data_IF_575373997852
#
_entry.id   IF_575373997852
#
_cell.length_a   1.000
_cell.length_b   1.000
_cell.length_c   1.000
_cell.angle_alpha   90.00
_cell.angle_beta   90.00
_cell.angle_gamma   90.00
#
_symmetry.space_group_name_H-M   'P 1'
#
loop_
_entity.id
_entity.type
_entity.pdbx_description
1 polymer ?
#
# COMPACT_ATOMS: atom_id res chain seq x y z
N UNK A 1 8.39 -10.58 -19.86
CA UNK A 1 6.79 -11.44 -18.98
C UNK A 1 7.17 -11.86 -17.01
N UNK A 2 8.31 -12.98 -17.48
CA UNK A 2 8.23 -13.88 -16.05
C UNK A 2 8.27 -12.58 -14.97
N UNK A 3 8.80 -11.72 -15.08
CA UNK A 3 8.82 -10.64 -13.97
C UNK A 3 7.77 -10.02 -13.60
N UNK A 4 6.42 -10.03 -14.18
CA UNK A 4 5.09 -9.30 -14.29
C UNK A 4 4.15 -10.77 -13.55
N UNK A 5 4.08 -11.81 -14.01
CA UNK A 5 3.88 -13.05 -13.79
C UNK A 5 4.18 -13.26 -12.89
N UNK A 6 5.14 -12.89 -12.25
CA UNK A 6 5.50 -13.70 -10.64
C UNK A 6 5.14 -12.77 -9.66
N UNK A 7 4.94 -11.41 -10.14
CA UNK A 7 4.51 -10.63 -9.11
C UNK A 7 3.32 -10.78 -9.11
N UNK A 8 2.08 -10.42 -9.80
CA UNK A 8 0.61 -11.29 -9.98
C UNK A 8 0.48 -12.81 -9.44
N UNK A 9 1.25 -13.78 -9.38
CA UNK A 9 1.19 -14.87 -8.32
C UNK A 9 1.16 -14.64 -6.93
N UNK A 10 1.96 -13.71 -6.59
CA UNK A 10 2.73 -13.01 -5.26
C UNK A 10 1.29 -12.79 -4.76
N UNK A 11 0.93 -11.49 -5.54
CA UNK A 11 -0.39 -11.03 -5.06
C UNK A 11 -1.60 -11.50 -4.86
N UNK A 12 -1.57 -12.95 -5.58
CA UNK A 12 -2.85 -13.38 -5.77
C UNK A 12 -2.64 -14.53 -4.54
N UNK A 13 -1.05 -15.20 -4.14
CA UNK A 13 -1.14 -15.83 -3.41
C UNK A 13 -1.43 -15.29 -2.06
N UNK A 14 -1.21 -13.48 -1.94
CA UNK A 14 -1.17 -13.38 -0.74
C UNK A 14 -2.60 -13.17 -0.19
N UNK A 15 -3.36 -12.84 -1.68
CA UNK A 15 -4.93 -12.69 -0.93
C UNK A 15 -5.42 -13.90 -0.93
N UNK A 16 -5.23 -15.29 -1.14
CA UNK A 16 -5.50 -16.51 -0.99
C UNK A 16 -5.52 -16.77 0.52
N UNK A 17 -4.12 -16.43 1.13
CA UNK A 17 -3.74 -16.19 2.43
C UNK A 17 -4.62 -15.09 3.41
N UNK A 18 -5.03 -14.35 2.50
CA UNK A 18 -5.69 -13.42 3.59
C UNK A 18 -7.35 -14.22 3.54
N UNK A 19 -7.75 -14.68 2.59
CA UNK A 19 -9.02 -15.12 2.98
C UNK A 19 -8.89 -16.61 3.56
N UNK A 20 -7.69 -16.79 3.41
CA UNK A 20 -8.30 -18.47 4.47
C UNK A 20 -7.74 -18.25 5.45
N UNK A 21 -7.27 -17.16 5.99
CA UNK A 21 -6.86 -16.83 7.40
C UNK A 21 -8.13 -16.11 8.13
N UNK A 22 -8.65 -15.19 7.70
CA UNK A 22 -10.33 -14.87 7.31
C UNK A 22 -11.32 -15.78 7.62
N UNK A 23 -11.41 -16.66 6.79
CA UNK A 23 -12.05 -17.63 7.20
C UNK A 23 -11.91 -18.85 7.97
N UNK A 24 -10.70 -19.19 8.31
CA UNK A 24 -10.14 -20.10 9.43
C UNK A 24 -10.56 -19.36 10.98
N UNK A 25 -10.22 -18.13 11.03
CA UNK A 25 -10.74 -17.22 11.83
C UNK A 25 -12.20 -16.75 12.29
N UNK A 26 -13.05 -16.95 11.65
CA UNK A 26 -14.07 -16.75 11.34
C UNK A 26 -14.75 -15.07 11.18
N UNK A 27 -13.45 -14.38 10.98
CA UNK A 27 -13.20 -13.11 10.87
C UNK A 27 -14.59 -12.30 9.76
N UNK A 28 -15.29 -11.31 10.17
CA UNK A 28 -16.12 -10.84 9.74
C UNK A 28 -15.02 -9.46 8.83
N UNK A 29 -15.31 -9.18 6.97
CA UNK A 29 -14.63 -8.46 6.35
C UNK A 29 -15.18 -7.45 6.54
N UNK A 30 -16.20 -7.14 6.83
CA UNK A 30 -17.11 -5.76 6.84
C UNK A 30 -16.50 -4.99 8.34
N UNK A 31 -16.63 -5.66 9.28
CA UNK A 31 -16.26 -5.10 10.56
C UNK A 31 -14.91 -5.52 11.28
N UNK A 32 -14.65 -6.71 11.08
CA UNK A 32 -13.25 -6.71 11.71
C UNK A 32 -11.95 -5.99 10.64
N UNK A 33 -11.97 -6.68 9.50
CA UNK A 33 -10.95 -6.34 8.68
C UNK A 33 -11.51 -4.67 8.17
N UNK A 34 -12.20 -4.34 7.95
CA UNK A 34 -12.84 -3.11 7.74
C UNK A 34 -12.98 -2.66 6.04
N UNK A 35 -13.85 -3.67 5.65
CA UNK A 35 -13.65 -3.61 3.94
C UNK A 35 -14.91 -3.23 3.91
N UNK A 36 -15.10 -1.96 3.83
CA UNK A 36 -16.66 -0.88 4.13
C UNK A 36 -16.20 0.45 3.47
N UNK A 37 -17.06 1.22 2.64
CA UNK A 37 -16.50 2.21 2.12
C UNK A 37 -16.62 3.39 3.07
N UNK A 38 -15.79 4.24 3.09
CA UNK A 38 -15.58 5.38 3.94
C UNK A 38 -16.15 6.64 3.33
N UNK A 39 -16.69 7.47 4.33
CA UNK A 39 -17.47 8.51 4.36
C UNK A 39 -16.29 9.76 3.69
N UNK A 40 -17.35 10.42 2.38
CA UNK A 40 -17.08 11.12 1.35
C UNK A 40 -15.99 12.23 2.51
N UNK A 41 -16.60 13.09 3.70
CA UNK A 41 -15.40 13.60 4.65
C UNK A 41 -14.04 13.50 4.65
N UNK A 42 -13.81 11.77 4.70
CA UNK A 42 -12.85 10.95 5.29
C UNK A 42 -11.78 10.85 3.86
N UNK A 43 -12.71 10.50 2.78
CA UNK A 43 -11.76 10.63 1.43
C UNK A 43 -11.18 12.09 1.05
N UNK A 44 -11.90 13.39 1.17
CA UNK A 44 -11.85 14.51 0.65
C UNK A 44 -10.53 14.79 1.87
N UNK A 45 -10.44 14.27 2.98
CA UNK A 45 -9.39 14.98 3.91
C UNK A 45 -7.74 13.99 3.87
N UNK A 46 -8.20 12.68 3.79
CA UNK A 46 -7.02 11.91 3.73
C UNK A 46 -6.35 11.96 2.50
N UNK A 47 -7.09 12.25 1.31
CA UNK A 47 -6.44 12.66 -0.21
C UNK A 47 -5.90 13.75 -0.19
N UNK A 48 -6.56 15.10 0.20
CA UNK A 48 -5.77 15.68 0.79
C UNK A 48 -4.65 16.23 0.96
N UNK A 49 -4.49 15.71 2.51
CA UNK A 49 -3.51 15.51 3.32
C UNK A 49 -2.41 14.18 3.14
N UNK A 50 -2.38 13.75 1.83
CA UNK A 50 -1.91 12.46 1.23
C UNK A 50 -1.23 12.92 -0.12
N UNK A 51 -1.73 14.18 -0.63
CA UNK A 51 -1.37 14.68 -1.62
C UNK A 51 0.11 15.89 -1.31
N UNK A 52 -0.65 15.78 -0.04
CA UNK A 52 0.71 17.12 0.69
C UNK A 52 1.67 16.50 0.98
N UNK A 53 1.33 15.08 1.66
CA UNK A 53 3.16 14.01 1.79
C UNK A 53 3.53 14.21 0.79
N UNK A 54 3.08 13.73 -0.47
CA UNK A 54 3.80 13.05 -2.02
C UNK A 54 4.38 14.33 -2.19
N UNK A 55 3.95 15.27 -1.97
CA UNK A 55 4.69 16.87 -2.51
C UNK A 55 5.85 17.08 -1.90
N UNK A 56 5.83 17.07 -0.13
CA UNK A 56 6.88 16.61 0.68
C UNK A 56 8.12 15.71 0.43
N UNK A 57 7.93 14.54 0.05
CA UNK A 57 8.38 13.72 -0.08
C UNK A 57 9.47 13.68 -1.11
N UNK A 58 8.07 14.19 -2.80
CA UNK A 58 9.21 14.49 -3.50
C UNK A 58 9.83 15.61 -3.61
N UNK A 59 9.61 16.51 -3.14
CA UNK A 59 11.18 17.83 -2.49
C UNK A 59 12.10 17.39 -2.35
N UNK A 60 12.01 16.26 -0.56
CA UNK A 60 12.93 15.97 0.05
C UNK A 60 13.37 15.27 -1.10
N UNK A 61 13.43 13.91 -2.04
CA UNK A 61 13.78 13.44 -2.73
C UNK A 61 15.01 14.29 -3.25
N UNK A 62 13.72 15.19 -4.57
CA UNK A 62 15.02 16.11 -5.51
C UNK A 62 15.84 16.74 -4.22
N UNK A 63 16.00 17.43 -3.29
CA UNK A 63 16.91 17.72 -2.06
C UNK A 63 18.30 17.18 -1.92
N UNK A 64 17.51 15.73 -1.53
CA UNK A 64 18.69 14.86 -1.77
C UNK A 64 19.66 14.17 -3.07
N UNK A 65 18.83 14.11 -3.93
CA UNK A 65 19.74 13.78 -5.16
C UNK A 65 18.88 12.18 -5.47
N UNK A 66 18.06 12.12 -5.23
CA UNK A 66 17.62 10.41 -4.73
C UNK A 66 16.52 10.70 -5.98
N UNK A 67 16.09 11.74 -6.80
CA UNK A 67 14.81 11.66 -7.95
C UNK A 67 15.33 11.26 -9.10
N UNK A 68 16.24 10.42 -9.10
CA UNK A 68 16.30 9.10 -10.78
C UNK A 68 15.51 7.88 -10.40
N UNK A 69 13.70 7.97 -11.49
CA UNK A 69 13.25 7.26 -11.30
C UNK A 69 13.34 6.95 -12.96
N UNK A 70 13.75 5.33 -12.70
CA UNK A 70 14.06 4.51 -14.14
C UNK A 70 12.74 4.62 -15.08
N UNK A 71 12.80 5.24 -16.39
CA UNK A 71 11.77 5.37 -17.13
C UNK A 71 11.79 3.62 -17.70
N UNK A 72 10.14 3.51 -18.39
CA UNK A 72 9.75 1.97 -18.84
C UNK A 72 9.97 2.26 -20.19
N UNK A 73 10.54 3.60 -20.93
CA UNK A 73 9.98 4.19 -22.12
C UNK A 73 11.14 3.02 -23.18
N UNK A 74 10.47 2.26 -24.00
CA UNK A 74 11.48 1.07 -24.87
C UNK A 74 11.72 -0.07 -24.13
N UNK A 75 11.61 -0.20 -22.82
CA UNK A 75 11.84 -1.46 -22.18
C UNK A 75 10.61 -2.58 -22.00
N UNK A 76 10.02 -1.89 -21.71
CA UNK A 76 8.56 -3.23 -22.15
C UNK A 76 7.65 -2.74 -23.57
N UNK A 77 6.60 -3.70 -24.02
CA UNK A 77 5.44 -3.66 -25.06
C UNK A 77 4.83 -3.40 -24.03
N UNK A 78 3.35 -2.79 -24.81
CA UNK A 78 2.01 -2.66 -23.99
C UNK A 78 1.75 -3.31 -23.37
N UNK A 79 1.38 -4.87 -23.88
CA UNK A 79 0.72 -5.65 -23.35
C UNK A 79 1.43 -5.81 -21.73
N UNK A 80 2.76 -5.94 -21.71
CA UNK A 80 4.02 -6.28 -20.70
C UNK A 80 3.62 -4.89 -19.50
N UNK A 81 3.05 -3.68 -19.92
CA UNK A 81 2.99 -2.48 -19.51
C UNK A 81 1.51 -2.49 -18.90
N UNK A 82 0.35 -2.85 -19.36
CA UNK A 82 -0.70 -3.32 -18.95
C UNK A 82 -0.78 -4.23 -17.36
N UNK A 83 0.06 -5.36 -17.78
CA UNK A 83 -0.06 -6.16 -16.62
C UNK A 83 0.69 -5.75 -15.77
N UNK A 84 1.62 -5.02 -15.54
CA UNK A 84 2.53 -4.36 -14.45
C UNK A 84 1.50 -3.38 -13.72
N UNK A 85 0.85 -2.70 -14.30
CA UNK A 85 0.00 -1.68 -14.07
C UNK A 85 -1.39 -2.70 -13.58
N UNK A 86 -1.53 -3.55 -13.98
CA UNK A 86 -3.03 -4.45 -13.00
C UNK A 86 -2.05 -4.86 -11.71
N UNK A 87 -0.68 -5.60 -12.06
CA UNK A 87 -0.12 -5.86 -10.50
C UNK A 87 0.05 -4.85 -9.87
N UNK A 88 0.51 -3.61 -10.20
CA UNK A 88 1.19 -3.03 -9.22
C UNK A 88 0.12 -1.32 -8.60
N UNK A 89 -1.17 -1.26 -9.49
CA UNK A 89 -1.92 -0.01 -9.02
C UNK A 89 -3.15 -0.66 -8.37
N UNK A 90 -3.24 -2.07 -8.63
CA UNK A 90 -5.07 -2.85 -8.07
C UNK A 90 -4.41 -3.85 -7.08
N UNK A 91 -3.46 -5.11 -8.01
CA UNK A 91 -3.37 -6.71 -7.23
C UNK A 91 -3.02 -5.83 -5.57
N UNK A 92 -1.71 -5.06 -6.01
CA UNK A 92 -0.56 -4.93 -4.87
C UNK A 92 -1.30 -4.16 -3.20
N UNK A 93 -2.17 -2.83 -3.62
CA UNK A 93 -2.62 -2.72 -2.75
C UNK A 93 -3.61 -3.06 -2.40
N UNK A 94 -4.50 -3.90 -3.14
CA UNK A 94 -6.15 -4.86 -2.60
C UNK A 94 -5.07 -6.11 -1.86
N UNK A 95 -4.15 -6.40 -2.07
CA UNK A 95 -3.62 -7.49 -1.51
C UNK A 95 -2.87 -7.64 -0.32
N UNK A 96 -2.01 -5.96 -0.09
CA UNK A 96 -1.35 -5.46 0.90
C UNK A 96 -1.96 -5.07 2.02
N UNK A 97 -2.78 -4.29 1.35
CA UNK A 97 -3.80 -3.43 2.48
C UNK A 97 -4.38 -4.60 3.04
N UNK A 98 -5.20 -5.18 2.77
CA UNK A 98 -6.00 -6.09 3.23
C UNK A 98 -5.07 -7.27 4.52
N UNK A 99 -3.71 -7.46 4.05
CA UNK A 99 -2.73 -8.43 4.49
C UNK A 99 -2.42 -7.46 6.25
N UNK A 100 -1.98 -6.38 5.47
CA UNK A 100 -1.13 -5.50 7.07
C UNK A 100 -2.57 -4.64 7.68
N UNK A 101 -3.10 -3.52 6.82
CA UNK A 101 -4.32 -3.04 7.67
C UNK A 101 -5.69 -3.42 7.93
N UNK A 102 -5.85 -4.74 6.98
CA UNK A 102 -6.67 -5.62 7.94
C UNK A 102 -6.46 -6.83 8.91
N UNK A 103 -5.87 -7.91 8.52
CA UNK A 103 -5.25 -8.89 9.12
C UNK A 103 -4.51 -8.49 10.16
N UNK A 104 -3.28 -8.24 10.53
CA UNK A 104 -2.39 -7.79 10.77
C UNK A 104 -2.77 -6.55 12.31
N UNK A 105 -3.74 -5.63 11.65
CA UNK A 105 -3.64 -4.38 12.50
C UNK A 105 -5.02 -4.94 13.13
N UNK A 106 -5.48 -5.34 12.96
CA UNK A 106 -6.90 -6.37 13.69
C UNK A 106 -6.51 -7.10 14.56
N UNK A 107 -5.12 -8.10 14.38
CA UNK A 107 -4.44 -8.64 15.26
C UNK A 107 -4.24 -7.84 16.23
N UNK A 108 -3.06 -7.08 15.93
CA UNK A 108 -2.33 -6.22 16.67
C UNK A 108 -2.91 -5.35 17.43
N UNK A 109 -4.55 -4.90 17.17
CA UNK A 109 -5.11 -3.81 18.09
C UNK A 109 -5.71 -4.86 18.89
N UNK A 110 -6.10 -5.73 18.85
CA UNK A 110 -6.65 -6.57 20.38
C UNK A 110 -5.49 -6.96 21.11
N UNK A 111 -4.62 -6.58 20.99
CA UNK A 111 -3.03 -7.31 22.27
C UNK A 111 -2.78 -5.86 23.04
N UNK A 112 -2.01 -6.24 23.96
CA UNK A 112 -1.71 -4.70 24.53
C UNK A 112 -0.73 -3.41 23.58
N UNK A 113 -0.52 -3.98 22.92
CA UNK A 113 -0.20 -2.55 22.05
C UNK A 113 -1.35 -1.46 21.61
N UNK A 114 -2.53 -2.40 21.72
CA UNK A 114 -3.85 -1.03 21.02
C UNK A 114 -3.74 -0.65 19.31
N UNK A 115 -3.81 0.32 19.32
CA UNK A 115 -4.00 1.22 18.60
C UNK A 115 -2.65 1.66 17.52
N UNK A 116 -1.48 2.29 18.81
CA UNK A 116 -0.34 2.03 18.62
C UNK A 116 0.75 1.27 17.45
N UNK A 117 0.62 0.05 18.12
CA UNK A 117 0.78 -1.26 17.77
C UNK A 117 0.62 -1.62 16.35
N UNK A 118 -0.74 -1.03 16.33
CA UNK A 118 -1.80 -1.74 15.22
C UNK A 118 -1.34 -0.60 13.85
N UNK A 119 -0.73 0.13 14.50
CA UNK A 119 -0.82 1.11 13.42
C UNK A 119 0.71 1.37 12.75
N UNK A 120 1.91 1.06 13.88
CA UNK A 120 3.53 1.13 14.20
C UNK A 120 3.67 -0.38 13.36
N UNK A 121 3.24 -1.65 13.61
CA UNK A 121 3.88 -2.73 13.38
C UNK A 121 3.74 -3.17 11.67
N UNK A 122 2.56 -3.04 11.37
CA UNK A 122 2.18 -3.32 10.11
C UNK A 122 3.10 -2.47 8.96
N UNK A 123 3.00 -1.05 9.67
CA UNK A 123 4.31 0.35 8.73
C UNK A 123 5.21 -0.54 8.97
N UNK A 124 5.71 -0.69 9.58
CA UNK A 124 7.04 -1.10 9.82
C UNK A 124 7.74 -2.67 8.61
N UNK A 125 6.42 -3.39 9.31
CA UNK A 125 6.87 -4.65 8.21
C UNK A 125 6.40 -4.65 7.28
N UNK A 126 5.74 -3.50 6.24
CA UNK A 126 5.79 -3.13 5.18
C UNK A 126 6.42 -2.46 4.32
N UNK A 127 7.33 -1.76 5.22
CA UNK A 127 8.75 -1.00 5.08
C UNK A 127 9.81 -2.13 4.68
N UNK A 128 10.13 -2.94 5.72
CA UNK A 128 10.88 -4.30 5.83
C UNK A 128 10.84 -4.94 4.32
N UNK A 129 9.95 -5.34 4.16
CA UNK A 129 9.54 -6.28 2.84
C UNK A 129 10.17 -5.94 1.37
N UNK A 130 10.09 -4.35 1.68
CA UNK A 130 10.49 -3.29 0.57
C UNK A 130 11.94 -3.20 0.55
N UNK A 131 12.80 -3.64 1.34
CA UNK A 131 13.82 -3.00 1.69
C UNK A 131 15.11 -3.78 0.58
N UNK A 132 14.58 -4.79 0.19
CA UNK A 132 15.79 -5.67 -1.30
C UNK A 132 15.58 -4.73 -2.51
N UNK A 133 14.42 -3.86 -2.89
CA UNK A 133 14.49 -3.14 -4.03
C UNK A 133 14.64 -1.83 -4.04
N UNK A 134 15.06 -1.23 -2.63
CA UNK A 134 14.74 0.36 -2.30
C UNK A 134 16.12 1.25 -1.71
N UNK A 135 16.62 2.31 -1.83
CA UNK A 135 17.65 2.81 -1.40
C UNK A 135 17.08 3.39 0.29
N UNK A 136 17.66 3.63 1.15
CA UNK A 136 17.15 3.57 2.48
C UNK A 136 16.16 5.23 2.78
N UNK A 137 16.43 6.11 1.81
CA UNK A 137 15.80 6.96 2.10
C UNK A 137 14.07 6.50 1.47
N UNK A 138 13.93 5.65 0.26
CA UNK A 138 12.49 5.45 -0.08
C UNK A 138 12.03 4.42 1.03
N UNK A 139 12.46 3.73 1.62
CA UNK A 139 12.21 2.53 2.76
C UNK A 139 11.94 3.78 3.69
N UNK A 140 12.65 4.90 4.16
CA UNK A 140 11.99 5.95 4.91
C UNK A 140 10.53 6.25 4.53
N UNK A 141 10.27 7.07 3.26
CA UNK A 141 8.89 6.92 2.70
C UNK A 141 7.92 5.79 2.78
N UNK A 142 8.25 4.64 2.48
CA UNK A 142 7.66 3.90 2.79
C UNK A 142 6.74 3.62 4.10
N UNK A 143 7.50 3.50 4.92
CA UNK A 143 7.67 3.33 6.34
C UNK A 143 6.56 4.58 6.89
N UNK A 144 6.53 5.75 6.34
CA UNK A 144 6.02 6.98 6.67
C UNK A 144 4.44 6.90 5.93
N UNK A 145 4.70 6.51 4.69
CA UNK A 145 3.01 6.14 3.97
C UNK A 145 2.59 4.99 4.71
N UNK A 146 3.38 4.09 5.23
CA UNK A 146 2.90 2.78 6.15
C UNK A 146 2.13 3.17 7.20
N UNK A 147 2.57 4.36 7.88
CA UNK A 147 2.19 4.41 9.26
C UNK A 147 0.73 5.34 8.70
N UNK A 148 0.45 6.66 7.39
CA UNK A 148 -0.37 7.62 7.26
C UNK A 148 -1.62 6.43 6.58
N UNK A 149 -1.28 5.39 6.00
CA UNK A 149 -2.59 4.39 5.69
C UNK A 149 -3.01 3.58 6.94
N UNK A 150 -1.98 2.85 7.65
CA UNK A 150 -2.46 2.90 9.01
C UNK A 150 -3.71 4.54 10.16
N UNK A 151 -3.44 4.83 9.77
CA UNK A 151 -3.97 6.37 10.43
C UNK A 151 -5.19 6.65 9.91
N UNK A 152 -4.97 6.74 8.62
CA UNK A 152 -6.47 6.40 7.60
C UNK A 152 -7.17 5.43 7.73
N UNK A 153 -6.71 4.10 7.72
CA UNK A 153 -7.82 2.53 8.28
C UNK A 153 -8.12 3.07 9.66
N UNK A 154 -7.82 3.91 10.65
CA UNK A 154 -7.90 3.68 12.33
C UNK A 154 -9.71 4.80 12.03
N UNK A 155 -9.13 5.76 11.69
CA UNK A 155 -10.06 7.07 11.28
C UNK A 155 -10.92 6.46 10.88
N UNK A 156 -11.09 6.40 9.59
CA UNK A 156 -12.31 6.16 8.53
C UNK A 156 -12.65 4.63 8.93
N UNK A 157 -12.40 4.07 9.57
CA UNK A 157 -12.66 2.47 10.26
C UNK A 157 -12.53 1.45 8.69
N UNK A 158 -11.60 2.00 7.78
CA UNK A 158 -11.88 1.48 6.58
C UNK A 158 -10.36 1.19 5.64
N UNK A 159 -10.43 -0.17 5.36
CA UNK A 159 -9.31 -0.62 4.72
C UNK A 159 -9.48 -0.39 3.28
N UNK A 160 -10.57 0.25 2.95
CA UNK A 160 -10.98 -0.02 1.28
C UNK A 160 -10.12 1.77 1.00
N UNK A 161 -10.20 3.28 2.36
CA UNK A 161 -9.53 4.32 2.48
C UNK A 161 -7.75 3.95 1.98
N UNK A 162 -7.48 3.13 2.48
CA UNK A 162 -5.85 2.75 2.76
C UNK A 162 -5.64 1.90 1.68
N UNK A 163 -6.62 1.35 0.82
CA UNK A 163 -6.06 0.97 -0.85
C UNK A 163 -6.36 1.61 -1.76
N UNK A 164 -7.03 3.00 -1.46
CA UNK A 164 -6.97 3.79 -2.60
C UNK A 164 -6.10 4.73 -2.36
N UNK A 165 -5.67 5.37 -1.33
CA UNK A 165 -4.28 5.96 -1.24
C UNK A 165 -3.19 5.48 -1.27
N UNK A 166 -2.87 3.79 -1.72
CA UNK A 166 -2.02 3.42 -1.72
C UNK A 166 -1.69 3.10 -3.42
N UNK A 167 -3.43 2.57 -4.07
CA UNK A 167 -3.39 3.06 -5.58
C UNK A 167 -3.13 3.94 -6.42
N UNK A 168 -3.30 5.46 -5.52
CA UNK A 168 -3.20 6.76 -5.85
C UNK A 168 -1.53 6.80 -5.85
N UNK A 169 -1.13 6.60 -5.16
CA UNK A 169 0.28 6.76 -4.96
C UNK A 169 1.31 5.37 -6.23
N UNK A 170 0.78 4.61 -6.47
CA UNK A 170 1.29 3.58 -7.17
C UNK A 170 0.81 4.43 -8.35
N UNK A 171 0.11 4.40 -9.01
CA UNK A 171 -0.43 5.50 -10.09
C UNK A 171 0.50 6.41 -10.63
N UNK A 172 0.52 7.35 -9.66
CA UNK A 172 1.54 8.52 -9.98
C UNK A 172 2.90 8.17 -10.27
N UNK A 173 3.55 7.17 -9.05
CA UNK A 173 5.00 6.61 -9.73
C UNK A 173 5.21 5.63 -10.71
N UNK A 174 4.09 5.09 -11.25
CA UNK A 174 4.18 4.16 -12.85
C UNK A 174 3.90 5.42 -13.96
N UNK A 175 2.85 6.39 -13.49
CA UNK A 175 2.97 7.77 -14.72
C UNK A 175 4.31 8.30 -14.41
N UNK A 176 5.08 8.63 -13.54
CA UNK A 176 6.55 9.28 -13.46
C UNK A 176 7.50 8.33 -14.47
N UNK A 177 6.83 6.55 -14.16
CA UNK A 177 8.16 5.85 -15.33
C UNK A 177 7.56 5.58 -16.67
N UNK A 178 6.30 6.40 -17.23
CA UNK A 178 5.52 6.02 -18.42
C UNK A 178 6.14 7.37 -19.49
N UNK A 179 6.34 8.56 -18.36
CA UNK A 179 6.94 10.17 -18.64
C UNK A 179 8.60 9.21 -19.36
#
# INVERSE_FOLDING_TARGET
>A
MNGALLNISMQLLALVLVLFIAKKHKLSFKNDIGFKMPKANHLLFWFTAFVLLIYLEDYISKSTGNSSVESWNGKYNSLQIIWRILAIVVLAPISEELLFRGLIYFKVKKTRLKIVGAIFIPALLFAIIHFQYSELLTIGFIFIDGIFYGLARHYSKSVLLAILLHAFSNLGAILERLL
#
